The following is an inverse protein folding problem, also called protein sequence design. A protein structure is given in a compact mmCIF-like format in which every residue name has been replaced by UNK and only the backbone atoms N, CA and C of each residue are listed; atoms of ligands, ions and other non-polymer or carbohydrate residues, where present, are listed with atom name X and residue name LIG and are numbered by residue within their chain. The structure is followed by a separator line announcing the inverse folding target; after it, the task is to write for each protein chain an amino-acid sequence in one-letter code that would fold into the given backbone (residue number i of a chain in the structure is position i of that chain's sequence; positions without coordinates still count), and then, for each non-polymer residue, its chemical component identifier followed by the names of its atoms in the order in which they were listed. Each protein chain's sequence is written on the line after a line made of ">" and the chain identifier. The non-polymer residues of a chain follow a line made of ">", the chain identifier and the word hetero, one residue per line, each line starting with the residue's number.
data_IF_855796590613
#
_entry.id   IF_855796590613
#
_cell.length_a   1.000
_cell.length_b   1.000
_cell.length_c   1.000
_cell.angle_alpha   90.00
_cell.angle_beta   90.00
_cell.angle_gamma   90.00
#
_symmetry.space_group_name_H-M   'P 1'
#
loop_
_entity.id
_entity.type
_entity.pdbx_description
1 polymer ?
#
# COMPACT_ATOMS: atom_id res chain seq x y z
N UNK A 1 35.85 43.46 69.31
CA UNK A 1 34.58 43.02 67.97
C UNK A 1 34.94 43.65 66.71
N UNK A 2 34.95 43.06 66.13
CA UNK A 2 35.04 43.54 64.30
C UNK A 2 36.33 44.30 63.69
N UNK A 3 36.91 43.49 63.55
CA UNK A 3 37.99 43.44 62.08
C UNK A 3 38.25 45.20 61.03
N UNK A 4 39.29 45.52 61.31
CA UNK A 4 40.75 45.05 60.31
C UNK A 4 39.93 45.23 58.65
N UNK A 5 40.87 46.33 57.54
CA UNK A 5 41.72 46.82 57.60
C UNK A 5 42.06 47.08 56.27
N UNK A 6 42.56 48.71 56.30
CA UNK A 6 43.54 49.39 54.81
C UNK A 6 43.03 49.03 53.50
N UNK A 7 42.77 50.33 53.14
CA UNK A 7 44.32 51.43 52.34
C UNK A 7 44.34 50.45 51.02
N UNK A 8 44.56 51.38 50.08
CA UNK A 8 45.39 52.60 49.53
C UNK A 8 45.03 52.84 47.71
N UNK A 9 45.39 54.13 47.90
CA UNK A 9 46.36 54.40 47.02
C UNK A 9 46.47 55.02 45.30
N UNK A 10 46.44 56.70 44.88
CA UNK A 10 46.95 56.21 43.49
C UNK A 10 45.56 56.45 42.23
N UNK A 11 45.59 57.65 41.99
CA UNK A 11 46.31 58.64 41.21
C UNK A 11 46.92 58.15 39.89
N UNK A 12 46.94 58.78 38.73
CA UNK A 12 47.67 59.48 37.98
C UNK A 12 47.12 59.51 36.69
N UNK A 13 47.29 60.69 36.16
CA UNK A 13 46.43 61.02 34.88
C UNK A 13 47.68 61.32 33.52
N UNK A 14 46.81 61.14 32.31
CA UNK A 14 47.76 61.86 31.12
C UNK A 14 48.15 60.95 29.97
N UNK A 15 47.67 61.57 29.13
CA UNK A 15 47.86 61.87 27.83
C UNK A 15 49.00 60.99 26.75
N UNK A 16 48.23 60.50 25.67
CA UNK A 16 48.74 61.03 23.68
C UNK A 16 49.86 60.91 23.97
N UNK A 17 50.29 60.11 22.79
CA UNK A 17 50.93 60.18 21.54
C UNK A 17 51.06 58.66 20.96
N UNK A 18 50.91 58.92 19.53
CA UNK A 18 49.86 58.20 18.33
C UNK A 18 50.92 56.71 17.74
N UNK A 19 50.72 56.34 16.70
CA UNK A 19 51.17 56.26 15.34
C UNK A 19 50.03 55.16 14.43
N UNK A 20 50.18 55.60 13.20
CA UNK A 20 49.04 55.14 12.31
C UNK A 20 49.68 54.01 11.78
N UNK A 21 49.12 52.71 11.31
CA UNK A 21 49.55 51.76 10.61
C UNK A 21 49.15 50.54 11.03
N UNK A 22 47.62 50.20 10.76
CA UNK A 22 46.97 48.79 10.34
C UNK A 22 45.78 48.67 9.61
N UNK A 23 46.50 49.03 7.97
CA UNK A 23 45.48 48.54 7.24
C UNK A 23 46.09 48.11 5.92
N UNK A 24 46.99 46.86 6.33
CA UNK A 24 47.38 46.07 5.43
C UNK A 24 47.33 44.44 6.15
N UNK A 25 46.84 44.46 6.57
CA UNK A 25 46.80 42.39 7.44
C UNK A 25 44.53 42.18 6.83
N UNK A 26 44.03 42.80 6.26
CA UNK A 26 43.08 42.20 6.10
C UNK A 26 42.36 41.95 4.58
N UNK A 27 43.37 42.15 3.80
CA UNK A 27 42.93 41.55 2.52
C UNK A 27 43.43 40.46 2.00
N UNK A 28 44.43 39.62 2.90
CA UNK A 28 45.08 38.44 2.53
C UNK A 28 44.14 37.50 3.20
N UNK A 29 43.72 37.47 4.84
CA UNK A 29 42.26 36.34 5.22
C UNK A 29 41.62 36.33 4.23
N UNK A 30 40.98 37.77 3.88
CA UNK A 30 39.52 37.63 2.99
C UNK A 30 39.76 36.91 1.50
N UNK A 31 41.28 36.97 1.23
CA UNK A 31 41.03 35.97 -0.36
C UNK A 31 41.39 34.15 0.47
N UNK A 32 41.57 34.12 1.50
CA UNK A 32 41.77 32.75 1.71
C UNK A 32 40.90 32.13 2.66
N UNK A 33 39.89 32.86 2.82
CA UNK A 33 38.65 32.02 3.28
C UNK A 33 37.02 31.95 1.84
N UNK A 34 37.55 32.08 0.91
CA UNK A 34 36.79 31.93 -0.39
C UNK A 34 37.32 30.84 -1.05
N UNK A 35 38.58 29.91 -0.82
CA UNK A 35 39.23 28.77 -1.77
C UNK A 35 39.15 27.63 -1.21
N UNK A 36 37.97 27.54 0.10
CA UNK A 36 37.31 25.71 0.39
C UNK A 36 36.40 26.04 -0.25
N UNK A 37 36.30 26.47 -1.84
CA UNK A 37 35.06 25.87 -2.64
C UNK A 37 35.12 24.14 -2.53
N UNK A 38 34.23 23.51 -1.23
CA UNK A 38 33.57 22.52 -1.77
C UNK A 38 33.23 21.25 -3.16
N UNK A 39 34.28 20.19 -3.25
CA UNK A 39 34.53 19.93 -4.43
C UNK A 39 33.44 19.32 -4.56
N UNK A 40 32.43 19.52 -5.10
CA UNK A 40 31.42 18.86 -5.30
C UNK A 40 31.06 17.52 -4.49
N UNK A 41 29.88 17.93 -3.84
CA UNK A 41 28.83 16.89 -3.20
C UNK A 41 28.12 16.93 -4.81
N UNK A 42 28.50 15.59 -5.58
CA UNK A 42 27.52 15.29 -6.39
C UNK A 42 26.37 14.81 -5.42
N UNK A 43 25.22 16.35 -5.67
CA UNK A 43 23.60 16.14 -5.31
C UNK A 43 23.05 14.68 -5.94
N UNK A 44 23.04 13.72 -5.89
CA UNK A 44 23.23 12.41 -6.02
C UNK A 44 21.20 13.06 -6.45
N UNK A 45 20.75 12.64 -7.36
CA UNK A 45 19.34 12.93 -7.71
C UNK A 45 18.74 12.10 -6.58
N UNK A 46 17.84 12.93 -5.94
CA UNK A 46 16.48 12.07 -5.51
C UNK A 46 15.79 11.12 -5.71
N UNK A 47 16.39 10.34 -6.71
CA UNK A 47 15.89 9.41 -7.42
C UNK A 47 15.86 7.63 -6.75
N UNK A 48 16.60 7.72 -6.00
CA UNK A 48 16.12 6.70 -4.70
C UNK A 48 14.97 6.74 -4.23
N UNK A 49 14.16 6.05 -4.58
CA UNK A 49 12.35 5.98 -3.78
C UNK A 49 12.52 6.32 -2.69
N UNK A 50 11.56 7.45 -2.35
CA UNK A 50 11.50 8.02 -1.02
C UNK A 50 11.47 6.34 0.08
N UNK A 51 12.19 6.33 0.63
CA UNK A 51 12.05 5.10 1.70
C UNK A 51 10.55 4.81 2.38
N UNK A 52 10.00 3.55 1.59
CA UNK A 52 8.67 3.74 1.55
C UNK A 52 8.73 2.64 3.06
N UNK A 53 7.46 3.37 3.49
CA UNK A 53 7.11 3.66 5.29
C UNK A 53 7.10 1.55 5.19
N UNK A 54 7.36 1.13 6.32
CA UNK A 54 7.35 -0.28 6.48
C UNK A 54 5.82 -0.99 6.70
N UNK A 55 4.74 0.29 6.81
CA UNK A 55 3.69 -0.02 6.80
C UNK A 55 2.84 -0.09 5.28
N UNK A 56 3.20 0.65 4.62
CA UNK A 56 2.64 0.94 2.69
C UNK A 56 3.46 -0.47 2.55
N UNK A 57 4.89 -0.68 2.83
CA UNK A 57 5.21 -2.05 2.20
C UNK A 57 4.37 -3.45 2.45
N UNK A 58 4.05 -3.23 3.87
CA UNK A 58 3.26 -4.71 4.57
C UNK A 58 1.81 -4.49 4.17
N UNK A 59 1.54 -3.31 3.47
CA UNK A 59 -0.64 -2.91 3.31
C UNK A 59 -0.04 -3.89 1.83
N UNK A 60 0.95 -3.44 0.91
CA UNK A 60 1.06 -4.35 -0.68
C UNK A 60 1.42 -4.94 -0.22
N UNK A 61 2.17 -6.34 0.11
CA UNK A 61 2.34 -7.83 0.46
C UNK A 61 0.74 -7.80 0.74
N UNK A 62 0.17 -7.50 1.63
CA UNK A 62 -1.41 -8.00 2.14
C UNK A 62 -2.35 -8.13 1.36
N UNK A 63 -2.54 -6.70 0.42
CA UNK A 63 -3.54 -6.90 -1.03
C UNK A 63 -2.67 -7.92 -1.84
N UNK A 64 -1.43 -7.83 -2.46
CA UNK A 64 -0.94 -8.96 -2.82
C UNK A 64 -1.05 -10.60 -2.56
N UNK A 65 -1.36 -10.95 -1.54
CA UNK A 65 -2.13 -11.84 -0.66
C UNK A 65 -3.23 -12.22 -1.15
N UNK A 66 -3.96 -11.50 -1.04
CA UNK A 66 -5.51 -11.33 -0.93
C UNK A 66 -5.98 -11.49 -2.20
N UNK A 67 -5.02 -11.05 -3.20
CA UNK A 67 -5.23 -11.39 -4.87
C UNK A 67 -4.55 -12.44 -5.26
N UNK A 68 -3.82 -13.26 -4.71
CA UNK A 68 -3.27 -14.36 -5.07
C UNK A 68 -4.42 -15.60 -4.48
N UNK A 69 -5.60 -15.55 -3.10
CA UNK A 69 -5.87 -16.26 -2.18
C UNK A 69 -7.09 -16.06 -3.37
N UNK A 70 -7.52 -15.00 -3.90
CA UNK A 70 -8.61 -14.90 -4.61
C UNK A 70 -8.79 -15.32 -5.78
N UNK A 71 -8.02 -15.43 -5.97
CA UNK A 71 -7.28 -16.01 -7.75
C UNK A 71 -7.67 -18.05 -7.36
N UNK A 72 -6.97 -18.01 -6.44
CA UNK A 72 -6.96 -19.77 -5.91
C UNK A 72 -8.36 -19.90 -5.95
N UNK A 73 -9.33 -18.80 -5.02
CA UNK A 73 -10.51 -19.13 -5.12
C UNK A 73 -11.28 -19.45 -5.94
N UNK A 74 -11.25 -18.25 -7.21
CA UNK A 74 -11.63 -18.36 -8.26
C UNK A 74 -11.86 -20.02 -9.41
N UNK A 75 -10.64 -20.17 -8.90
CA UNK A 75 -10.01 -21.81 -9.66
C UNK A 75 -10.69 -23.07 -8.85
N UNK A 76 -10.99 -23.18 -7.78
CA UNK A 76 -11.49 -23.43 -6.71
C UNK A 76 -13.54 -23.56 -7.01
N UNK A 77 -13.95 -22.71 -7.21
CA UNK A 77 -15.22 -21.77 -7.20
C UNK A 77 -15.61 -22.62 -8.77
N UNK A 78 -14.69 -22.10 -9.71
CA UNK A 78 -15.20 -22.79 -11.34
C UNK A 78 -15.25 -24.30 -11.53
N UNK A 79 -14.72 -24.88 -10.09
CA UNK A 79 -14.50 -26.64 -10.11
C UNK A 79 -15.54 -27.34 -9.21
N UNK A 80 -16.21 -26.68 -8.33
CA UNK A 80 -17.17 -26.81 -7.32
C UNK A 80 -18.50 -26.73 -7.08
N UNK A 81 -17.97 -24.95 -7.15
CA UNK A 81 -19.26 -24.08 -6.88
C UNK A 81 -20.44 -23.29 -8.74
N UNK A 82 -19.43 -23.10 -9.00
CA UNK A 82 -19.63 -22.81 -10.60
C UNK A 82 -21.12 -23.01 -11.61
N UNK A 83 -21.41 -24.53 -11.39
CA UNK A 83 -22.60 -25.46 -12.04
C UNK A 83 -23.75 -24.63 -11.01
N UNK A 84 -23.46 -24.23 -10.23
CA UNK A 84 -24.82 -23.21 -9.08
C UNK A 84 -24.81 -21.93 -8.63
N UNK A 85 -23.40 -21.59 -8.80
CA UNK A 85 -23.46 -20.23 -8.04
C UNK A 85 -22.53 -19.48 -9.51
N UNK A 86 -23.46 -18.72 -9.84
CA UNK A 86 -22.76 -17.75 -10.69
C UNK A 86 -21.64 -16.87 -9.73
N UNK A 87 -20.97 -16.01 -10.41
CA UNK A 87 -20.39 -14.90 -10.49
C UNK A 87 -20.99 -13.75 -11.62
N UNK A 88 -21.86 -13.36 -12.04
CA UNK A 88 -22.30 -12.15 -13.02
C UNK A 88 -23.84 -11.44 -12.70
N UNK A 89 -24.55 -12.26 -11.34
CA UNK A 89 -25.29 -11.43 -10.90
C UNK A 89 -26.48 -12.96 -11.67
N UNK A 90 -26.01 -13.93 -12.51
CA UNK A 90 -27.40 -14.88 -13.45
C UNK A 90 -27.91 -15.51 -11.82
N UNK A 91 -28.81 -16.29 -12.00
CA UNK A 91 -29.74 -17.42 -11.21
C UNK A 91 -29.53 -18.65 -11.98
N UNK A 92 -28.73 -19.56 -11.55
CA UNK A 92 -28.90 -20.93 -12.08
C UNK A 92 -29.23 -21.73 -10.89
N UNK A 93 -28.52 -22.61 -10.55
CA UNK A 93 -29.64 -23.58 -9.44
C UNK A 93 -29.55 -22.93 -8.10
N UNK A 94 -28.40 -21.74 -7.46
CA UNK A 94 -28.34 -21.17 -6.54
C UNK A 94 -28.13 -19.71 -6.76
N UNK A 95 -28.19 -18.80 -5.99
CA UNK A 95 -28.16 -17.41 -5.91
C UNK A 95 -26.51 -16.82 -6.71
N UNK A 96 -26.43 -16.01 -7.32
CA UNK A 96 -25.18 -15.63 -7.74
C UNK A 96 -24.42 -15.08 -6.37
N UNK A 97 -23.10 -15.09 -6.71
CA UNK A 97 -22.03 -14.30 -5.83
C UNK A 97 -21.62 -13.14 -5.98
N UNK A 98 -21.63 -12.24 -7.03
CA UNK A 98 -21.84 -10.78 -7.44
C UNK A 98 -22.58 -10.09 -6.57
N UNK A 99 -22.13 -9.38 -5.67
CA UNK A 99 -22.38 -8.42 -4.97
C UNK A 99 -22.68 -9.20 -3.58
N UNK A 100 -22.33 -10.09 -3.32
CA UNK A 100 -22.97 -10.70 -2.12
C UNK A 100 -22.45 -10.52 -0.73
N UNK A 101 -21.12 -10.22 -0.43
CA UNK A 101 -20.03 -9.80 0.58
C UNK A 101 -20.42 -8.46 0.79
N UNK A 102 -20.90 -8.51 2.49
CA UNK A 102 -21.09 -7.44 2.92
C UNK A 102 -23.05 -6.89 2.52
N UNK A 103 -23.65 -7.72 1.60
CA UNK A 103 -24.72 -7.69 1.28
C UNK A 103 -25.78 -7.52 2.48
N UNK A 104 -27.10 -7.34 2.69
CA UNK A 104 -28.31 -7.90 3.71
C UNK A 104 -28.46 -9.24 2.79
N UNK A 105 -29.10 -10.43 3.90
CA UNK A 105 -29.28 -11.79 3.49
C UNK A 105 -30.44 -11.89 4.50
N UNK A 106 -31.44 -11.76 3.84
CA UNK A 106 -33.11 -12.13 5.25
C UNK A 106 -32.87 -13.76 5.19
N UNK A 107 -32.33 -14.15 5.83
CA UNK A 107 -33.49 -15.78 6.31
C UNK A 107 -34.35 -16.31 6.50
N UNK A 108 -34.42 -17.51 6.29
CA UNK A 108 -35.90 -18.30 6.58
C UNK A 108 -35.90 -17.71 7.93
N UNK A 109 -37.66 -17.32 8.49
CA UNK A 109 -37.76 -17.02 9.71
C UNK A 109 -38.09 -15.76 9.68
N UNK A 110 -37.34 -14.65 8.93
CA UNK A 110 -37.49 -13.11 9.63
C UNK A 110 -35.74 -12.55 9.10
N UNK A 111 -35.28 -13.23 10.08
CA UNK A 111 -34.30 -12.60 10.20
C UNK A 111 -33.37 -11.85 9.25
N UNK A 112 -32.34 -10.95 9.15
CA UNK A 112 -32.02 -10.03 8.49
C UNK A 112 -30.11 -10.81 9.20
N UNK A 113 -29.33 -10.84 8.22
CA UNK A 113 -27.68 -11.63 8.70
C UNK A 113 -26.74 -9.93 7.34
N UNK A 114 -25.87 -10.11 8.11
CA UNK A 114 -25.14 -9.31 6.82
C UNK A 114 -24.11 -10.63 6.00
N UNK A 115 -24.09 -10.63 5.32
CA UNK A 115 -22.92 -11.88 4.45
C UNK A 115 -21.66 -11.62 4.60
N UNK A 116 -20.87 -11.48 5.94
CA UNK A 116 -19.73 -11.09 6.34
C UNK A 116 -19.28 -12.69 6.18
N UNK A 117 -17.75 -12.78 6.34
CA UNK A 117 -16.72 -13.95 6.82
C UNK A 117 -17.65 -14.76 7.17
N UNK A 118 -18.13 -14.83 8.62
CA UNK A 118 -18.33 -16.18 9.20
C UNK A 118 -19.79 -16.88 8.35
N UNK A 119 -20.63 -15.66 8.10
CA UNK A 119 -21.54 -16.11 7.06
C UNK A 119 -21.81 -17.11 6.12
N UNK A 120 -20.79 -16.09 5.43
CA UNK A 120 -20.26 -16.92 3.93
C UNK A 120 -18.98 -18.53 4.53
N UNK A 121 -17.75 -18.39 5.49
CA UNK A 121 -17.59 -20.01 5.96
C UNK A 121 -19.07 -20.93 6.25
N UNK A 122 -20.02 -20.14 7.29
CA UNK A 122 -21.17 -21.21 7.35
C UNK A 122 -21.73 -21.71 6.30
N UNK A 123 -21.98 -20.82 5.54
CA UNK A 123 -23.00 -21.18 4.16
C UNK A 123 -22.18 -22.33 3.43
N UNK A 124 -20.71 -22.51 3.20
CA UNK A 124 -19.72 -22.87 2.57
C UNK A 124 -19.67 -24.50 3.21
N UNK A 125 -19.83 -24.24 4.48
CA UNK A 125 -19.74 -25.57 5.25
C UNK A 125 -20.69 -26.64 5.28
N UNK A 126 -21.93 -26.26 6.20
CA UNK A 126 -23.07 -25.92 6.34
C UNK A 126 -24.03 -25.11 5.97
N UNK A 127 -24.48 -25.35 4.28
CA UNK A 127 -25.48 -24.59 3.94
C UNK A 127 -26.80 -24.75 4.10
N UNK A 128 -27.20 -25.25 5.17
CA UNK A 128 -28.69 -25.66 5.52
C UNK A 128 -28.99 -24.85 7.06
N UNK A 129 -27.80 -24.27 7.81
CA UNK A 129 -27.91 -23.78 9.04
C UNK A 129 -28.73 -22.40 8.93
N UNK A 130 -27.84 -21.80 7.96
CA UNK A 130 -29.10 -20.58 7.57
C UNK A 130 -29.38 -20.00 6.55
N UNK A 131 -30.25 -20.86 5.94
CA UNK A 131 -31.07 -20.93 4.53
C UNK A 131 -31.38 -19.12 4.25
N UNK A 132 -31.24 -18.84 2.99
CA UNK A 132 -31.68 -17.73 2.69
C UNK A 132 -33.28 -17.90 2.15
N UNK A 133 -34.04 -16.44 2.18
CA UNK A 133 -35.26 -16.92 2.34
C UNK A 133 -35.21 -17.13 0.35
N UNK A 134 -36.15 -17.61 0.50
CA UNK A 134 -36.65 -18.42 -1.05
C UNK A 134 -35.79 -19.43 -1.74
N UNK A 135 -34.92 -19.81 -0.85
CA UNK A 135 -34.31 -20.73 -1.44
C UNK A 135 -34.27 -22.09 -0.31
N UNK A 136 -35.56 -22.47 0.53
CA UNK A 136 -35.84 -22.97 1.29
C UNK A 136 -35.83 -24.54 1.25
N UNK A 137 -36.28 -25.02 -0.98
CA UNK A 137 -36.37 -25.73 -1.43
C UNK A 137 -35.23 -26.70 -1.90
N UNK A 138 -34.15 -25.41 -2.04
CA UNK A 138 -33.38 -26.15 -2.92
C UNK A 138 -31.99 -27.01 -1.86
N UNK A 139 -32.33 -28.61 -1.52
CA UNK A 139 -31.34 -29.10 -1.24
C UNK A 139 -30.24 -29.84 -1.79
N UNK A 140 -29.82 -28.65 -2.78
CA UNK A 140 -28.97 -29.23 -3.55
C UNK A 140 -27.29 -28.91 -3.33
N UNK A 141 -27.02 -27.76 -2.94
CA UNK A 141 -25.85 -27.19 -2.16
C UNK A 141 -25.29 -28.84 -1.16
N UNK A 142 -24.03 -28.76 -1.82
CA UNK A 142 -23.61 -30.19 -0.68
C UNK A 142 -22.93 -29.45 0.53
N UNK A 143 -22.84 -30.03 1.80
CA UNK A 143 -22.83 -29.99 2.96
C UNK A 143 -21.13 -30.12 2.27
N UNK A 144 -19.70 -29.23 3.02
CA UNK A 144 -18.39 -29.29 2.23
C UNK A 144 -17.63 -29.33 3.32
N UNK A 145 -18.05 -29.66 4.85
CA UNK A 145 -17.04 -30.05 6.00
C UNK A 145 -16.35 -31.47 5.64
N UNK A 146 -15.38 -31.87 6.03
CA UNK A 146 -14.06 -32.58 5.52
C UNK A 146 -14.07 -32.70 4.02
N UNK A 147 -14.93 -31.81 2.89
CA UNK A 147 -14.55 -32.14 1.64
C UNK A 147 -13.15 -30.87 1.21
N UNK A 148 -14.01 -29.64 1.96
CA UNK A 148 -12.60 -28.10 1.93
C UNK A 148 -12.09 -28.43 3.22
N UNK A 149 -10.83 -27.76 3.28
CA UNK A 149 -10.08 -27.43 4.38
C UNK A 149 -9.95 -26.15 4.41
N UNK A 150 -9.49 -25.78 5.82
CA UNK A 150 -10.12 -24.13 6.16
C UNK A 150 -9.17 -23.06 5.05
N UNK A 151 -7.49 -23.67 4.38
CA UNK A 151 -7.01 -22.65 3.34
C UNK A 151 -8.06 -22.19 2.32
N UNK A 152 -9.10 -23.86 1.75
CA UNK A 152 -9.59 -23.37 0.56
C UNK A 152 -10.94 -22.50 0.82
N UNK A 153 -11.48 -23.15 1.84
CA UNK A 153 -12.80 -21.60 2.32
C UNK A 153 -12.14 -20.60 2.21
N UNK A 154 -11.31 -20.22 3.03
CA UNK A 154 -10.89 -18.64 3.18
C UNK A 154 -10.23 -18.50 1.64
N UNK A 155 -9.72 -19.16 0.61
CA UNK A 155 -10.14 -18.55 -1.30
C UNK A 155 -10.49 -18.74 -1.45
N UNK A 156 -12.19 -19.29 -1.39
CA UNK A 156 -13.29 -19.34 -1.90
C UNK A 156 -14.10 -17.84 -1.10
N UNK A 157 -13.58 -17.44 0.09
CA UNK A 157 -14.32 -16.55 0.52
C UNK A 157 -13.90 -14.97 -0.25
N UNK A 158 -11.93 -15.16 -0.20
CA UNK A 158 -11.33 -13.98 -0.95
C UNK A 158 -11.94 -14.21 -2.47
N UNK A 159 -12.63 -14.86 -3.08
CA UNK A 159 -12.85 -14.96 -4.19
C UNK A 159 -14.18 -14.22 -4.16
N UNK A 160 -15.26 -14.31 -3.47
CA UNK A 160 -16.68 -14.37 -3.21
C UNK A 160 -16.14 -12.18 -2.51
N UNK A 161 -14.87 -11.99 -2.40
CA UNK A 161 -15.34 -10.82 -1.54
C UNK A 161 -14.40 -9.65 -2.62
N UNK A 162 -13.39 -10.63 -3.68
CA UNK A 162 -13.24 -9.79 -4.79
C UNK A 162 -14.73 -9.47 -5.65
N UNK A 163 -15.90 -9.55 -5.88
CA UNK A 163 -16.87 -9.58 -6.69
C UNK A 163 -18.32 -8.67 -5.72
N UNK A 164 -17.55 -8.24 -4.91
CA UNK A 164 -18.59 -7.63 -3.65
C UNK A 164 -19.04 -6.18 -4.36
N UNK A 165 -18.06 -5.60 -5.02
CA UNK A 165 -17.86 -4.23 -5.90
C UNK A 165 -16.47 -3.70 -6.55
N UNK A 166 -16.65 -2.79 -7.45
CA UNK A 166 -15.06 -2.74 -8.07
C UNK A 166 -14.07 -1.94 -6.19
N UNK A 167 -14.44 -1.85 -5.50
CA UNK A 167 -14.00 -1.30 -4.31
C UNK A 167 -13.24 -1.82 -3.65
N UNK A 168 -11.99 -2.84 -4.09
CA UNK A 168 -11.31 -3.11 -3.59
C UNK A 168 -10.26 -1.90 -4.00
N UNK A 169 -9.17 -0.97 -3.11
CA UNK A 169 -8.93 0.08 -3.24
C UNK A 169 -7.76 -0.38 -4.38
N UNK A 170 -7.86 0.30 -5.53
CA UNK A 170 -6.47 0.25 -6.42
C UNK A 170 -5.27 0.51 -5.16
N UNK A 171 -4.62 -0.67 -5.93
CA UNK A 171 -2.73 -0.56 -5.40
C UNK A 171 -2.33 1.18 -6.17
N UNK A 172 -1.68 1.69 -4.65
CA UNK A 172 -1.35 2.52 -5.06
C UNK A 172 -0.65 3.15 -6.23
N UNK A 173 -0.94 3.73 -7.38
CA UNK A 173 -0.18 4.15 -8.51
C UNK A 173 0.36 4.21 -8.81
N UNK A 174 1.80 4.01 -8.02
CA UNK A 174 3.35 4.48 -8.17
C UNK A 174 3.99 3.06 -9.25
N UNK A 175 3.74 2.35 -9.40
CA UNK A 175 4.28 2.22 -10.59
C UNK A 175 4.02 2.67 -12.08
N UNK A 176 4.78 2.92 -12.74
CA UNK A 176 4.80 4.14 -14.19
C UNK A 176 4.02 3.59 -14.93
N UNK A 177 2.74 3.88 -16.06
CA UNK A 177 2.37 3.66 -16.93
C UNK A 177 3.44 3.23 -17.70
N UNK A 178 3.01 1.42 -18.32
CA UNK A 178 3.88 1.00 -19.32
C UNK A 178 3.91 2.18 -20.90
N UNK A 179 5.26 2.93 -20.25
CA UNK A 179 5.60 3.98 -21.22
C UNK A 179 4.66 3.21 -23.02
N UNK A 180 3.86 4.36 -23.49
CA UNK A 180 3.32 3.96 -24.74
C UNK A 180 4.47 3.47 -25.57
N UNK A 181 4.20 1.79 -25.88
CA UNK A 181 5.68 1.97 -26.73
C UNK A 181 5.29 3.31 -28.42
N UNK A 182 5.89 3.74 -28.30
CA UNK A 182 6.33 4.89 -29.22
C UNK A 182 6.39 3.59 -30.87
N UNK A 183 5.05 3.54 -31.72
CA UNK A 183 5.65 2.46 -32.84
C UNK A 183 6.91 2.65 -33.65
N UNK A 184 7.74 1.81 -33.48
CA UNK A 184 9.33 1.62 -33.84
C UNK A 184 8.93 2.27 -35.50
N UNK A 185 10.05 3.27 -35.92
CA UNK A 185 9.93 3.53 -37.00
C UNK A 185 10.54 2.14 -38.16
N UNK A 186 9.45 1.82 -39.40
CA UNK A 186 10.52 0.86 -40.25
C UNK A 186 11.46 1.17 -40.89
N UNK A 187 12.82 0.53 -40.58
CA UNK A 187 13.81 0.59 -41.31
C UNK A 187 13.96 0.21 -42.87
N UNK A 188 14.42 0.67 -43.48
CA UNK A 188 14.35 0.51 -45.08
C UNK A 188 14.67 -0.77 -45.47
N UNK A 189 13.28 -1.10 -46.05
CA UNK A 189 14.13 -2.86 -47.05
C UNK A 189 15.24 -2.45 -47.93
N UNK A 190 15.90 -3.49 -47.82
CA UNK A 190 16.85 -4.18 -48.40
C UNK A 190 16.61 -4.68 -49.43
N UNK A 191 16.66 -4.25 -51.26
CA UNK A 191 16.19 -5.16 -51.78
C UNK A 191 17.78 -4.67 -52.89
N UNK A 192 18.05 -6.05 -53.96
CA UNK A 192 19.20 -6.29 -54.47
C UNK A 192 20.32 -7.24 -53.74
N UNK A 193 20.88 -8.78 -54.12
CA UNK A 193 21.01 -9.13 -55.82
C UNK A 193 22.09 -9.01 -55.94
N UNK A 194 22.92 -9.97 -56.00
CA UNK A 194 24.09 -10.41 -56.80
C UNK A 194 25.11 -11.91 -56.57
#
# INVERSE_FOLDING_TARGET
>A
MTRRGAANAGLIVALVVGLPLVLMGVGIVWLLMTASGDPGERVLPDTAPARESLEDRARRIDYSYDRVKARQGEQLWFRMCYGCHSDDGTVVEGPSFLHLYGSEVVLVGGTTVIADEEYLRRAILDPYDQVRRGWEGMRTMPPNRGVLNDQQVGQLIEFIKSLAEPNMPEPPTDEPEPDEAEPGEAGPENAGGG
#
